data_IF_108816813496
#
_entry.id   IF_108816813496
#
_cell.length_a   1.000
_cell.length_b   1.000
_cell.length_c   1.000
_cell.angle_alpha   90.00
_cell.angle_beta   90.00
_cell.angle_gamma   90.00
#
_symmetry.space_group_name_H-M   'P 1'
#
loop_
_entity.id
_entity.type
_entity.pdbx_description
1 polymer ?
#
# COMPACT_ATOMS: atom_id res chain seq x y z
N UNK A 1 24.14 39.29 -38.23
CA UNK A 1 22.70 39.29 -37.96
C UNK A 1 22.23 37.93 -37.49
N UNK A 2 23.12 37.32 -37.99
CA UNK A 2 22.23 35.07 -37.27
C UNK A 2 22.33 35.01 -35.79
N UNK A 3 23.10 35.70 -35.31
CA UNK A 3 23.51 35.12 -33.47
C UNK A 3 22.41 35.35 -32.89
N UNK A 4 21.24 36.88 -32.78
CA UNK A 4 21.11 36.74 -32.81
C UNK A 4 19.23 36.37 -32.43
N UNK A 5 19.29 35.45 -33.38
CA UNK A 5 18.43 34.38 -33.82
C UNK A 5 18.43 33.35 -33.19
N UNK A 6 19.38 32.39 -33.19
CA UNK A 6 19.67 31.80 -32.68
C UNK A 6 19.72 31.87 -31.37
N UNK A 7 19.65 32.56 -30.31
CA UNK A 7 19.89 32.70 -28.78
C UNK A 7 18.39 33.01 -28.32
N UNK A 8 17.59 33.52 -29.16
CA UNK A 8 16.02 33.71 -29.34
C UNK A 8 15.37 32.08 -29.06
N UNK A 9 15.76 31.66 -30.05
CA UNK A 9 14.87 30.28 -30.48
C UNK A 9 15.76 29.04 -29.30
N UNK A 10 16.79 29.29 -28.63
CA UNK A 10 17.18 28.34 -27.82
C UNK A 10 16.70 28.88 -26.02
N UNK A 11 16.18 29.90 -26.79
CA UNK A 11 15.85 30.46 -24.94
C UNK A 11 14.25 30.07 -24.73
N UNK A 12 12.99 30.51 -25.75
CA UNK A 12 11.81 29.99 -26.31
C UNK A 12 11.48 28.16 -25.70
N UNK A 13 12.91 27.25 -26.01
CA UNK A 13 12.28 26.04 -26.23
C UNK A 13 12.76 25.40 -24.93
N UNK A 14 14.25 25.93 -23.87
CA UNK A 14 14.49 25.66 -22.43
C UNK A 14 13.04 26.34 -21.85
N UNK A 15 12.11 27.37 -21.78
CA UNK A 15 11.33 27.96 -20.90
C UNK A 15 9.97 26.56 -21.01
N UNK A 16 10.10 26.16 -22.36
CA UNK A 16 8.97 25.10 -23.02
C UNK A 16 9.17 24.15 -22.11
N UNK A 17 10.43 23.24 -22.09
CA UNK A 17 11.43 21.93 -21.13
C UNK A 17 10.63 22.45 -19.97
N UNK A 18 11.06 23.70 -19.26
CA UNK A 18 10.88 23.84 -17.82
C UNK A 18 9.67 24.17 -17.32
N UNK A 19 8.38 24.62 -18.41
CA UNK A 19 7.29 24.63 -18.09
C UNK A 19 6.66 23.00 -18.28
N UNK A 20 7.33 22.18 -18.72
CA UNK A 20 6.57 20.58 -19.04
C UNK A 20 7.19 20.02 -17.60
N UNK A 21 8.45 20.53 -17.12
CA UNK A 21 9.31 19.61 -16.24
C UNK A 21 8.51 19.65 -14.90
N UNK A 22 8.13 21.54 -14.77
CA UNK A 22 7.08 22.10 -13.03
C UNK A 22 6.10 20.69 -13.15
N UNK A 23 5.29 20.64 -14.69
CA UNK A 23 3.59 20.13 -14.64
C UNK A 23 3.65 18.74 -14.18
N UNK A 24 5.11 18.04 -14.86
CA UNK A 24 5.30 16.69 -14.41
C UNK A 24 5.53 16.34 -12.90
N UNK A 25 6.59 17.16 -12.41
CA UNK A 25 7.16 17.06 -11.29
C UNK A 25 5.61 17.26 -10.28
N UNK A 26 4.84 18.50 -10.38
CA UNK A 26 3.31 18.23 -9.62
C UNK A 26 2.57 17.62 -9.90
N UNK A 27 2.42 16.53 -11.05
CA UNK A 27 1.34 15.06 -11.11
C UNK A 27 2.30 14.12 -10.31
N UNK A 28 3.63 14.36 -10.33
CA UNK A 28 4.12 13.25 -9.64
C UNK A 28 3.87 13.07 -8.25
N UNK A 29 3.90 14.52 -7.62
CA UNK A 29 3.70 14.99 -6.51
C UNK A 29 2.43 14.77 -5.85
N UNK A 30 1.29 15.17 -6.79
CA UNK A 30 0.03 14.59 -6.28
C UNK A 30 -0.28 13.35 -6.64
N UNK A 31 0.35 12.26 -7.07
CA UNK A 31 0.37 10.99 -7.06
C UNK A 31 0.84 10.33 -5.49
N UNK A 32 1.61 11.05 -5.53
CA UNK A 32 2.77 10.62 -4.02
C UNK A 32 2.01 11.01 -2.78
N UNK A 33 1.28 11.81 -2.81
CA UNK A 33 0.30 12.18 -2.00
C UNK A 33 -0.72 11.68 -1.58
N UNK A 34 -1.47 11.04 -3.07
CA UNK A 34 -2.25 9.88 -2.97
C UNK A 34 -2.65 8.89 -2.58
N UNK A 35 -1.17 8.37 -3.16
CA UNK A 35 -0.66 6.97 -2.14
C UNK A 35 -0.32 6.90 -0.97
N UNK A 36 0.28 7.73 -0.90
CA UNK A 36 0.32 8.19 0.49
C UNK A 36 -0.60 8.11 1.52
N UNK A 37 -1.70 8.71 1.25
CA UNK A 37 -3.38 8.88 2.04
C UNK A 37 -3.77 7.57 1.89
N UNK A 38 -4.49 7.19 0.63
CA UNK A 38 -4.48 5.68 0.37
C UNK A 38 -3.92 4.37 1.29
N UNK A 39 -1.77 4.81 1.59
CA UNK A 39 -2.18 3.99 2.37
C UNK A 39 -2.36 3.85 3.88
N UNK A 40 -2.68 5.20 3.99
CA UNK A 40 -2.62 5.31 5.46
C UNK A 40 -3.83 4.65 5.85
N UNK A 41 -5.62 5.57 4.84
CA UNK A 41 -6.93 4.77 4.91
C UNK A 41 -7.15 3.63 4.82
N UNK A 42 -5.86 2.37 4.16
CA UNK A 42 -6.56 1.10 3.92
C UNK A 42 -5.77 0.90 5.09
N UNK A 43 -4.94 0.96 5.79
CA UNK A 43 -4.24 0.61 7.33
C UNK A 43 -5.65 0.42 8.44
N UNK A 44 -5.85 1.40 8.32
CA UNK A 44 -7.32 2.82 9.49
C UNK A 44 -8.54 1.59 9.08
N UNK A 45 -8.62 1.42 7.59
CA UNK A 45 -9.71 0.55 7.29
C UNK A 45 -9.41 -1.03 7.63
N UNK A 46 -8.31 -2.04 7.66
CA UNK A 46 -8.14 -2.99 7.86
C UNK A 46 -8.11 -2.96 9.42
N UNK A 47 -7.36 -2.05 10.42
CA UNK A 47 -7.53 -2.27 12.15
C UNK A 47 -8.58 -1.61 12.61
N UNK A 48 -9.19 -1.09 11.88
CA UNK A 48 -10.96 -1.03 11.89
C UNK A 48 -12.20 -2.33 11.97
N UNK A 49 -11.29 -2.78 11.27
CA UNK A 49 -12.45 -3.88 10.56
C UNK A 49 -12.84 -5.18 11.78
N UNK A 50 -13.74 -6.32 11.61
CA UNK A 50 -13.77 -7.07 11.92
C UNK A 50 -12.64 -8.10 11.39
N UNK A 51 -12.61 -8.07 10.76
CA UNK A 51 -11.19 -8.80 9.84
C UNK A 51 -9.96 -8.90 10.95
N UNK A 52 -9.38 -7.86 11.16
CA UNK A 52 -8.19 -7.74 12.24
C UNK A 52 -9.04 -8.18 13.32
N UNK A 53 -9.69 -7.86 13.97
CA UNK A 53 -9.97 -8.48 15.12
C UNK A 53 -10.28 -9.86 15.32
N UNK A 54 -10.34 -10.22 14.50
CA UNK A 54 -10.49 -12.26 14.45
C UNK A 54 -8.92 -12.41 13.55
N UNK A 55 -8.45 -11.85 12.74
CA UNK A 55 -7.32 -12.38 12.60
C UNK A 55 -6.16 -12.47 13.26
N UNK A 56 -6.51 -11.10 13.90
CA UNK A 56 -5.01 -11.07 14.74
C UNK A 56 -4.47 -12.03 16.29
N UNK A 57 -5.30 -12.54 16.28
CA UNK A 57 -5.40 -13.62 17.62
C UNK A 57 -4.75 -14.71 16.72
N UNK A 58 -5.43 -15.05 15.40
CA UNK A 58 -4.95 -16.13 14.62
C UNK A 58 -3.03 -16.07 14.35
N UNK A 59 -2.99 -15.11 14.12
CA UNK A 59 -1.22 -14.29 14.30
C UNK A 59 -0.24 -14.92 14.87
N UNK A 60 -1.42 -14.14 16.05
CA UNK A 60 -0.56 -13.50 17.06
C UNK A 60 -0.03 -14.89 18.00
N UNK A 61 -1.32 -16.07 17.58
CA UNK A 61 -1.06 -17.73 18.35
C UNK A 61 0.13 -18.12 17.09
N UNK A 62 -0.10 -18.20 16.32
CA UNK A 62 0.68 -19.28 14.54
C UNK A 62 1.77 -18.49 14.67
N UNK A 63 2.00 -17.17 14.81
CA UNK A 63 3.56 -16.27 14.94
C UNK A 63 4.39 -15.98 15.69
N UNK A 64 3.59 -15.73 16.61
CA UNK A 64 4.02 -15.11 18.08
C UNK A 64 4.00 -13.37 17.67
N UNK A 65 3.93 -13.19 16.94
CA UNK A 65 3.22 -11.47 16.80
C UNK A 65 2.14 -10.93 16.27
N UNK A 66 2.08 -9.58 16.51
CA UNK A 66 0.50 -9.35 15.96
C UNK A 66 0.78 -9.44 14.00
N UNK A 67 -0.37 -8.97 13.84
CA UNK A 67 -0.41 -9.06 11.88
C UNK A 67 -0.15 -7.94 11.73
N UNK A 68 0.76 -7.72 11.07
CA UNK A 68 1.63 -6.59 10.05
C UNK A 68 1.30 -6.42 8.74
N UNK A 69 1.63 -5.34 7.77
CA UNK A 69 1.36 -5.47 6.70
C UNK A 69 2.15 -6.09 5.68
N UNK A 70 3.56 -6.24 6.12
CA UNK A 70 4.14 -7.02 5.45
C UNK A 70 3.90 -8.89 5.65
N UNK A 71 3.68 -9.31 6.46
CA UNK A 71 3.26 -11.01 6.18
C UNK A 71 1.31 -10.56 6.03
N UNK A 72 0.99 -9.80 6.36
CA UNK A 72 -0.64 -9.99 5.22
C UNK A 72 0.27 -10.26 3.87
N UNK A 73 0.67 -9.66 3.15
CA UNK A 73 1.08 -9.43 1.89
C UNK A 73 1.68 -10.52 1.32
N UNK A 74 2.54 -11.11 2.25
CA UNK A 74 3.48 -12.49 2.27
C UNK A 74 2.00 -13.38 1.86
N UNK A 75 1.19 -13.66 3.08
CA UNK A 75 0.27 -14.20 3.34
C UNK A 75 -0.15 -14.34 2.16
N UNK A 76 -1.18 -13.53 1.58
CA UNK A 76 -1.84 -13.29 0.69
C UNK A 76 -1.56 -13.50 -1.26
N UNK A 77 -0.05 -13.54 -1.25
CA UNK A 77 0.60 -14.01 -2.35
C UNK A 77 1.37 -15.31 -2.81
N UNK A 78 1.81 -15.63 -1.56
CA UNK A 78 2.50 -17.24 -1.59
C UNK A 78 1.74 -17.89 -0.21
N UNK A 79 2.21 -19.19 0.48
CA UNK A 79 1.98 -19.60 1.77
C UNK A 79 2.76 -19.03 2.19
N UNK A 80 2.09 -18.92 3.78
CA UNK A 80 3.40 -18.41 4.71
C UNK A 80 3.56 -19.53 5.73
N UNK A 81 4.59 -19.89 6.31
CA UNK A 81 4.99 -20.96 7.43
C UNK A 81 4.77 -20.23 8.74
N UNK A 82 3.44 -21.04 9.56
CA UNK A 82 3.06 -21.01 11.09
C UNK A 82 3.49 -22.02 11.76
N UNK A 83 3.29 -21.70 13.06
CA UNK A 83 4.34 -22.68 14.23
C UNK A 83 2.97 -22.06 15.53
N UNK A 84 2.35 -23.39 15.46
CA UNK A 84 1.66 -23.64 16.49
C UNK A 84 1.95 -24.61 17.73
N UNK A 85 1.77 -23.82 18.55
CA UNK A 85 2.81 -24.45 20.02
C UNK A 85 1.71 -26.08 20.26
N UNK A 86 2.44 -26.90 20.12
CA UNK A 86 2.07 -28.45 20.28
C UNK A 86 1.89 -29.04 19.27
N UNK A 87 1.41 -28.18 18.00
CA UNK A 87 1.10 -28.81 16.41
C UNK A 87 2.46 -28.82 15.57
N UNK A 88 3.24 -28.14 15.84
CA UNK A 88 4.40 -28.04 14.88
C UNK A 88 4.47 -27.12 13.74
N UNK A 89 4.78 -27.05 12.57
CA UNK A 89 4.96 -25.97 11.26
C UNK A 89 3.74 -26.73 10.47
N UNK A 90 3.56 -25.54 10.02
CA UNK A 90 2.04 -25.59 9.11
C UNK A 90 1.94 -24.30 7.66
N UNK A 91 1.82 -24.71 7.17
CA UNK A 91 1.58 -24.11 5.79
C UNK A 91 0.46 -23.26 5.41
N UNK A 92 0.36 -21.66 5.32
CA UNK A 92 -1.49 -21.67 4.84
C UNK A 92 -1.17 -20.46 4.17
N UNK A 93 -2.63 -19.93 3.49
CA UNK A 93 -2.42 -18.82 2.33
C UNK A 93 -3.70 -18.27 3.13
N UNK A 94 -3.90 -16.59 2.58
CA UNK A 94 -4.84 -15.90 3.58
C UNK A 94 -5.77 -15.89 2.20
N UNK A 95 -5.77 -16.12 1.16
CA UNK A 95 -6.36 -16.47 0.07
C UNK A 95 -7.61 -17.36 0.23
N UNK A 96 -6.67 -19.17 0.46
CA UNK A 96 -7.42 -20.30 0.90
C UNK A 96 -8.33 -20.11 2.17
N UNK A 97 -7.93 -19.42 3.01
CA UNK A 97 -8.81 -18.61 4.40
C UNK A 97 -10.52 -18.42 3.86
N UNK A 98 -9.93 -17.06 3.14
CA UNK A 98 -10.96 -16.30 2.91
C UNK A 98 -11.92 -17.13 1.79
N UNK A 99 -11.42 -17.89 0.83
CA UNK A 99 -12.04 -18.42 -0.43
C UNK A 99 -12.94 -19.77 -0.45
N UNK A 100 -12.72 -20.35 1.33
CA UNK A 100 -12.93 -21.99 1.59
C UNK A 100 -12.78 -22.48 2.73
N UNK A 101 -11.43 -21.60 2.98
CA UNK A 101 -11.06 -22.46 4.48
C UNK A 101 -9.44 -22.97 4.34
N UNK A 102 -8.88 -23.20 5.26
CA UNK A 102 -7.29 -24.07 5.12
C UNK A 102 -7.74 -25.34 6.41
N UNK A 103 -7.06 -26.80 6.25
CA UNK A 103 -7.08 -27.33 7.25
C UNK A 103 -5.61 -26.88 8.37
N UNK A 104 -6.16 -26.74 9.64
CA UNK A 104 -4.64 -26.59 10.45
C UNK A 104 -4.79 -27.76 11.05
N UNK A 105 -3.50 -28.09 11.48
CA UNK A 105 -3.48 -29.20 12.35
C UNK A 105 -3.44 -29.02 13.62
N UNK A 106 -4.53 -30.20 14.16
CA UNK A 106 -5.24 -29.79 15.68
C UNK A 106 -6.42 -28.92 15.64
N UNK A 107 -6.91 -28.15 14.80
CA UNK A 107 -7.60 -27.19 14.71
C UNK A 107 -9.08 -28.02 13.45
N UNK A 108 -8.76 -28.44 12.98
CA UNK A 108 -9.52 -29.48 11.65
C UNK A 108 -9.46 -27.89 11.06
N UNK A 109 -10.37 -27.99 9.95
CA UNK A 109 -10.99 -27.35 8.95
C UNK A 109 -11.60 -25.38 9.34
N UNK A 110 -10.44 -24.40 8.91
CA UNK A 110 -10.81 -23.30 9.59
C UNK A 110 -11.35 -22.24 8.39
N UNK A 111 -12.24 -21.81 8.24
CA UNK A 111 -12.42 -20.61 7.34
C UNK A 111 -12.71 -19.23 7.63
N UNK A 112 -12.06 -18.18 6.78
CA UNK A 112 -12.66 -16.90 7.45
C UNK A 112 -13.93 -16.58 7.90
N UNK A 113 -15.16 -17.41 7.36
CA UNK A 113 -16.46 -17.67 7.84
C UNK A 113 -16.76 -18.00 9.23
N UNK A 114 -16.20 -18.89 9.67
CA UNK A 114 -15.86 -19.90 10.69
C UNK A 114 -15.88 -18.80 11.77
N UNK A 115 -14.62 -18.19 11.66
CA UNK A 115 -13.77 -17.00 12.59
C UNK A 115 -14.61 -16.03 12.89
N UNK A 116 -15.47 -15.69 11.61
CA UNK A 116 -16.51 -14.49 11.73
C UNK A 116 -17.74 -14.87 12.47
N UNK A 117 -18.21 -16.48 12.45
CA UNK A 117 -19.44 -16.44 12.97
C UNK A 117 -20.69 -16.36 12.04
N UNK A 118 -20.31 -15.72 11.05
CA UNK A 118 -21.21 -15.63 9.45
C UNK A 118 -20.89 -16.48 8.20
N UNK A 119 -21.69 -16.93 7.38
CA UNK A 119 -21.57 -17.11 5.98
C UNK A 119 -21.30 -16.01 4.85
N UNK A 120 -20.19 -15.65 4.79
CA UNK A 120 -19.68 -15.17 3.37
C UNK A 120 -20.07 -15.28 2.43
N UNK A 121 -20.84 -14.23 1.37
CA UNK A 121 -21.40 -14.45 0.09
C UNK A 121 -19.64 -13.60 -0.74
N UNK A 122 -20.37 -13.84 -1.94
CA UNK A 122 -19.19 -13.77 -2.57
C UNK A 122 -18.74 -12.62 -2.86
N UNK A 123 -19.58 -11.45 -3.02
CA UNK A 123 -19.00 -10.24 -2.53
C UNK A 123 -18.31 -9.27 -1.59
N UNK A 124 -18.54 -9.96 -0.18
CA UNK A 124 -18.03 -9.93 0.97
C UNK A 124 -16.74 -11.06 0.91
N UNK A 125 -16.51 -11.76 0.20
CA UNK A 125 -15.12 -12.07 0.48
C UNK A 125 -14.33 -11.16 -0.80
N UNK A 126 -14.98 -10.68 -1.52
CA UNK A 126 -14.26 -9.93 -2.42
C UNK A 126 -13.56 -8.85 -2.03
N UNK A 127 -14.93 -8.58 -1.11
CA UNK A 127 -14.38 -6.95 0.16
C UNK A 127 -13.20 -7.26 0.70
N UNK A 128 -13.50 -8.84 1.69
CA UNK A 128 -12.58 -9.20 2.25
C UNK A 128 -11.14 -9.07 1.84
N UNK A 129 -10.92 -9.52 0.50
CA UNK A 129 -9.57 -9.89 0.03
C UNK A 129 -9.02 -8.59 -0.42
N UNK A 130 -10.26 -7.48 -0.82
CA UNK A 130 -9.63 -5.94 -0.68
C UNK A 130 -9.01 -5.44 0.18
N UNK A 131 -9.68 -5.47 1.50
CA UNK A 131 -9.59 -4.50 2.39
C UNK A 131 -7.87 -4.95 2.97
N UNK A 132 -7.83 -6.55 3.22
CA UNK A 132 -6.59 -7.43 3.52
C UNK A 132 -5.75 -7.22 2.62
N UNK A 133 -5.96 -7.30 1.64
CA UNK A 133 -4.98 -7.02 0.62
C UNK A 133 -4.17 -5.21 0.32
N UNK A 134 -5.00 -4.33 0.87
CA UNK A 134 -4.88 -3.18 0.92
C UNK A 134 -4.26 -2.82 2.44
N UNK A 135 -3.89 -3.51 2.87
CA UNK A 135 -3.46 -3.37 4.31
C UNK A 135 -2.01 -3.88 4.16
N UNK A 136 -2.21 -5.00 3.51
CA UNK A 136 -0.15 -5.77 3.16
C UNK A 136 0.05 -4.68 2.58
N UNK A 137 -0.22 -3.74 1.88
CA UNK A 137 0.13 -2.69 0.47
C UNK A 137 0.43 -1.38 0.86
N UNK A 138 -0.33 -1.13 2.11
CA UNK A 138 -0.23 -0.17 3.13
C UNK A 138 1.35 0.50 3.17
N UNK A 139 1.85 -0.20 3.59
CA UNK A 139 3.63 -0.13 4.17
C UNK A 139 3.99 0.90 3.22
N UNK A 140 3.94 -0.27 1.73
CA UNK A 140 4.75 0.16 0.68
C UNK A 140 3.99 1.74 0.13
N UNK A 141 2.82 2.02 -0.20
CA UNK A 141 2.22 3.01 -0.13
C UNK A 141 2.43 4.32 0.79
N UNK A 142 2.81 4.40 1.67
CA UNK A 142 3.18 4.88 2.67
C UNK A 142 4.34 5.79 2.16
N UNK A 143 5.53 4.98 2.36
CA UNK A 143 6.48 4.85 2.11
C UNK A 143 7.20 5.30 0.79
N UNK A 144 6.88 4.70 -0.22
CA UNK A 144 6.94 5.34 -1.96
C UNK A 144 6.18 6.28 -2.18
N UNK A 145 4.90 6.08 -1.61
CA UNK A 145 4.36 7.65 -1.74
C UNK A 145 4.94 9.36 -1.01
N UNK A 146 5.45 8.50 0.14
CA UNK A 146 5.85 10.08 0.98
C UNK A 146 7.29 10.16 0.53
N UNK A 147 8.14 9.38 0.01
CA UNK A 147 9.47 9.57 -0.66
C UNK A 147 9.10 10.54 -1.85
N UNK A 148 8.35 9.67 -3.09
CA UNK A 148 8.02 10.87 -3.73
C UNK A 148 7.84 11.77 -3.80
N UNK A 149 6.78 12.30 -2.90
CA UNK A 149 6.07 13.71 -2.82
C UNK A 149 6.71 14.52 -2.20
N UNK A 150 8.15 14.16 -1.35
CA UNK A 150 9.16 14.44 -0.05
C UNK A 150 10.18 14.85 -2.08
N UNK A 151 10.60 13.92 -2.36
CA UNK A 151 11.88 14.77 -3.25
C UNK A 151 11.12 15.21 -4.28
N UNK A 152 9.83 15.51 -4.79
CA UNK A 152 9.21 16.51 -5.41
C UNK A 152 9.07 17.88 -5.07
N UNK A 153 9.09 17.81 -3.67
CA UNK A 153 8.40 19.16 -3.60
C UNK A 153 9.17 20.15 -3.57
N UNK A 154 10.91 19.54 -3.45
CA UNK A 154 11.80 20.59 -3.19
C UNK A 154 12.46 21.26 -4.68
N UNK A 155 12.36 20.41 -5.60
CA UNK A 155 12.27 21.52 -6.77
C UNK A 155 11.23 22.88 -6.84
N UNK A 156 9.84 22.15 -6.07
CA UNK A 156 9.18 22.87 -6.63
C UNK A 156 9.01 24.24 -5.57
N UNK A 157 9.49 24.32 -4.39
CA UNK A 157 9.71 25.14 -3.35
C UNK A 157 10.66 25.97 -3.95
N UNK A 158 12.18 25.00 -4.41
CA UNK A 158 13.17 26.12 -4.99
C UNK A 158 12.73 26.72 -6.20
N UNK A 159 11.97 26.83 -6.89
CA UNK A 159 11.68 27.41 -8.26
C UNK A 159 10.83 28.78 -7.64
N UNK A 160 10.40 29.23 -6.51
CA UNK A 160 9.44 30.14 -5.93
C UNK A 160 10.52 31.18 -5.70
N UNK A 161 11.59 31.85 -6.10
CA UNK A 161 12.08 33.02 -5.58
C UNK A 161 11.08 34.29 -5.77
N UNK A 162 11.38 34.96 -4.94
CA UNK A 162 10.28 35.76 -4.85
C UNK A 162 10.66 37.09 -5.62
N UNK A 163 9.77 37.74 -6.64
CA UNK A 163 10.51 39.07 -6.96
C UNK A 163 10.57 39.77 -6.78
N UNK A 164 12.17 40.00 -6.31
CA UNK A 164 12.64 41.42 -5.15
C UNK A 164 11.94 42.12 -6.21
N UNK A 165 11.01 43.28 -5.95
CA UNK A 165 10.73 44.67 -6.21
C UNK A 165 11.94 45.36 -6.11
N UNK A 166 12.46 46.46 -7.11
CA UNK A 166 13.33 47.04 -7.11
C UNK A 166 12.18 48.25 -7.35
#
# INVERSE_FOLDING_TARGET
>A
SDKKCIRHRTNSFVRYCLKQMRKLFALILILGVLACALGFYAADTFETSDYYRVLNPVFRTAMGHDIDPDTVKDAMAIHVDGNLPGVGEFNFSLNALIDGGVDLPGLGHVSLSDLLGKELNFGQRLQAKAVIAGYGWSHELKLYGGIAAGVMAVPLIGTHRPKRRR
#
